data_IF_478189466176
#
_entry.id   IF_478189466176
#
_cell.length_a   1.000
_cell.length_b   1.000
_cell.length_c   1.000
_cell.angle_alpha   90.00
_cell.angle_beta   90.00
_cell.angle_gamma   90.00
#
_symmetry.space_group_name_H-M   'P 1'
#
loop_
_entity.id
_entity.type
_entity.pdbx_description
1 polymer ?
#
# COMPACT_ATOMS: atom_id res chain seq x y z
N UNK A 1 -6.44 20.56 2.25
CA UNK A 1 -6.06 21.67 1.83
C UNK A 1 -6.89 22.47 2.61
N UNK A 2 -6.96 23.27 3.22
CA UNK A 2 -8.46 24.30 3.97
C UNK A 2 -7.83 25.73 3.00
N UNK A 3 -9.27 25.18 2.32
CA UNK A 3 -8.83 26.81 1.69
C UNK A 3 -9.60 28.29 2.86
N UNK A 4 -9.23 29.48 2.87
CA UNK A 4 -9.30 30.59 4.06
C UNK A 4 -11.07 30.40 4.46
N UNK A 5 -11.43 30.18 3.44
CA UNK A 5 -13.41 30.97 3.38
C UNK A 5 -14.25 29.46 3.82
N UNK A 6 -13.61 28.53 3.13
CA UNK A 6 -14.85 26.88 4.26
C UNK A 6 -14.13 26.60 5.45
N UNK A 7 -12.72 27.64 5.65
CA UNK A 7 -12.08 26.85 7.39
C UNK A 7 -13.24 27.64 8.58
N UNK A 8 -13.52 28.95 7.82
CA UNK A 8 -14.50 29.86 9.12
C UNK A 8 -15.50 29.38 9.01
N UNK A 9 -16.28 28.68 7.64
CA UNK A 9 -18.06 28.36 7.98
C UNK A 9 -17.43 27.07 8.88
N UNK A 10 -17.01 25.88 8.42
CA UNK A 10 -16.59 24.77 9.44
C UNK A 10 -16.72 25.45 10.30
N UNK A 11 -15.41 25.97 11.51
CA UNK A 11 -15.38 26.36 12.82
C UNK A 11 -16.33 27.01 13.36
N UNK A 12 -17.55 27.78 12.54
CA UNK A 12 -18.57 28.09 12.93
C UNK A 12 -20.16 27.60 13.34
N UNK A 13 -19.75 26.51 11.72
CA UNK A 13 -21.42 25.97 11.65
C UNK A 13 -21.23 24.29 11.86
N UNK A 14 -19.78 23.90 12.27
CA UNK A 14 -19.58 22.23 12.02
C UNK A 14 -18.96 22.07 13.55
N UNK A 15 -18.72 20.70 13.82
CA UNK A 15 -17.98 20.30 15.03
C UNK A 15 -16.93 19.05 13.99
N UNK A 16 -15.44 19.64 13.82
CA UNK A 16 -14.80 18.78 12.04
C UNK A 16 -13.72 18.29 12.97
N UNK A 17 -14.42 16.77 12.59
CA UNK A 17 -13.35 15.62 13.34
C UNK A 17 -12.49 15.12 12.04
N UNK A 18 -11.43 14.79 12.41
CA UNK A 18 -10.25 13.88 11.18
C UNK A 18 -10.11 13.15 11.96
N UNK A 19 -10.50 11.99 10.69
CA UNK A 19 -9.99 10.40 11.27
C UNK A 19 -8.64 10.02 10.39
N UNK A 20 -7.73 9.40 11.06
CA UNK A 20 -6.63 8.91 10.56
C UNK A 20 -7.11 7.37 10.21
N UNK A 21 -7.27 6.93 9.25
CA UNK A 21 -8.01 5.88 8.69
C UNK A 21 -6.73 4.62 9.30
N UNK A 22 -5.50 5.19 9.52
CA UNK A 22 -4.44 3.70 9.45
C UNK A 22 -4.77 3.40 11.41
N UNK A 23 -5.00 4.86 12.10
CA UNK A 23 -5.02 4.52 13.46
C UNK A 23 -6.25 4.10 13.74
N UNK A 24 -7.30 4.20 13.31
CA UNK A 24 -9.00 4.30 13.10
C UNK A 24 -9.73 3.63 12.02
N UNK A 25 -9.20 2.48 11.20
CA UNK A 25 -9.82 1.62 10.48
C UNK A 25 -11.21 0.79 10.95
N UNK A 26 -11.11 0.73 12.35
CA UNK A 26 -12.74 0.55 12.19
C UNK A 26 -13.56 1.82 12.24
N UNK A 27 -13.56 2.76 12.13
CA UNK A 27 -14.33 4.48 11.82
C UNK A 27 -14.12 4.50 10.58
N UNK A 28 -13.21 4.27 9.53
CA UNK A 28 -12.87 4.27 8.44
C UNK A 28 -14.12 3.11 7.46
N UNK A 29 -13.88 2.21 7.97
CA UNK A 29 -14.97 0.76 7.51
C UNK A 29 -15.84 1.49 7.47
N UNK A 30 -16.58 1.38 8.53
CA UNK A 30 -17.86 1.77 8.48
C UNK A 30 -18.43 3.24 7.93
N UNK A 31 -17.65 4.25 8.04
CA UNK A 31 -18.32 5.17 6.94
C UNK A 31 -17.61 5.30 5.30
N UNK A 32 -16.72 4.37 5.33
CA UNK A 32 -16.79 3.72 3.75
C UNK A 32 -17.61 2.96 3.11
N UNK A 33 -18.32 2.44 4.05
CA UNK A 33 -19.39 1.15 3.84
C UNK A 33 -20.72 2.09 3.59
N UNK A 34 -20.87 3.31 4.35
CA UNK A 34 -21.85 4.34 4.01
C UNK A 34 -21.67 4.60 2.61
N UNK A 35 -20.22 5.28 2.47
CA UNK A 35 -20.49 6.19 1.21
C UNK A 35 -20.83 5.01 -0.29
N UNK A 36 -20.25 3.67 -0.12
CA UNK A 36 -20.12 3.00 -1.27
C UNK A 36 -21.73 2.33 -1.17
N UNK A 37 -22.50 2.19 -0.23
CA UNK A 37 -23.91 2.55 -0.39
C UNK A 37 -24.68 3.23 -0.65
N UNK A 38 -24.39 4.41 -1.00
CA UNK A 38 -25.17 5.87 -0.92
C UNK A 38 -24.47 6.01 -2.37
N UNK A 39 -23.63 5.84 -2.97
CA UNK A 39 -22.90 6.48 -4.01
C UNK A 39 -22.53 5.16 -5.14
N UNK A 40 -22.86 4.43 -4.74
CA UNK A 40 -21.99 3.01 -5.23
C UNK A 40 -20.68 2.72 -5.71
N UNK A 41 -20.05 4.02 -5.14
CA UNK A 41 -18.33 3.88 -4.92
C UNK A 41 -17.90 4.49 -3.57
N UNK A 42 -16.41 4.10 -3.61
CA UNK A 42 -15.92 4.88 -2.15
C UNK A 42 -14.79 5.30 -2.62
N UNK A 43 -13.60 5.76 -1.66
CA UNK A 43 -12.32 6.52 -2.01
C UNK A 43 -12.11 7.49 -0.40
N UNK A 44 -11.11 7.67 -1.06
CA UNK A 44 -10.22 9.14 -0.06
C UNK A 44 -9.81 9.90 -1.41
N UNK A 45 -9.88 11.77 -0.54
CA UNK A 45 -10.26 11.82 0.56
C UNK A 45 -11.71 10.94 0.77
N UNK A 46 -12.49 10.56 2.31
CA UNK A 46 -13.64 10.35 2.73
C UNK A 46 -14.15 11.42 3.70
N UNK A 47 -15.49 12.14 2.77
CA UNK A 47 -15.89 13.03 3.59
C UNK A 47 -17.42 12.84 3.98
N UNK A 48 -17.79 12.93 4.91
CA UNK A 48 -19.09 12.51 5.98
C UNK A 48 -19.77 13.28 6.67
N UNK A 49 -20.74 13.40 6.26
CA UNK A 49 -21.56 14.50 7.50
C UNK A 49 -22.63 13.76 7.90
N UNK A 50 -22.69 13.98 9.11
CA UNK A 50 -23.26 13.40 10.07
C UNK A 50 -24.72 14.18 11.26
N UNK A 51 -25.43 13.64 12.11
CA UNK A 51 -26.39 14.04 13.10
C UNK A 51 -25.06 14.12 14.22
N UNK A 52 -25.60 14.58 15.38
CA UNK A 52 -24.71 14.74 16.90
C UNK A 52 -24.51 13.24 17.35
N UNK A 53 -25.56 12.53 16.67
CA UNK A 53 -25.55 11.30 17.16
C UNK A 53 -24.86 10.09 16.00
N UNK A 54 -23.77 10.50 15.32
CA UNK A 54 -23.16 10.03 14.66
C UNK A 54 -24.05 9.63 13.30
N UNK A 55 -24.80 9.84 13.01
CA UNK A 55 -25.85 9.34 11.55
C UNK A 55 -25.72 9.73 10.78
N UNK A 56 -24.98 9.13 9.63
CA UNK A 56 -24.81 9.98 8.74
C UNK A 56 -25.77 10.02 7.79
N UNK A 57 -25.86 11.26 7.03
CA UNK A 57 -26.70 11.93 5.86
C UNK A 57 -26.45 12.13 4.56
N UNK A 58 -25.06 12.57 4.24
CA UNK A 58 -24.06 13.00 3.30
C UNK A 58 -22.97 12.38 3.67
N UNK A 59 -22.25 11.53 2.07
CA UNK A 59 -21.40 11.10 1.90
C UNK A 59 -20.75 11.53 0.38
N UNK A 60 -18.99 11.66 0.68
CA UNK A 60 -18.70 11.94 -0.84
C UNK A 60 -17.23 11.58 -0.47
N UNK A 61 -16.44 11.98 -1.60
CA UNK A 61 -15.14 11.66 -1.90
C UNK A 61 -14.32 12.86 -1.85
N UNK A 62 -13.63 13.41 -3.22
CA UNK A 62 -12.83 14.43 -3.17
C UNK A 62 -14.08 15.85 -3.88
N UNK A 63 -13.92 16.97 -2.74
CA UNK A 63 -14.99 17.61 -3.21
C UNK A 63 -13.72 19.11 -3.29
N UNK A 64 -13.72 19.80 -4.53
CA UNK A 64 -13.06 20.86 -5.19
C UNK A 64 -14.34 22.13 -4.36
N UNK A 65 -12.71 23.52 -4.32
CA UNK A 65 -13.42 24.12 -3.20
C UNK A 65 -14.61 24.99 -3.79
N UNK A 66 -14.76 24.95 -5.12
CA UNK A 66 -15.56 25.36 -5.61
C UNK A 66 -16.21 24.46 -6.97
N UNK A 67 -17.56 24.44 -7.13
CA UNK A 67 -17.75 24.01 -8.19
C UNK A 67 -17.12 23.74 -9.66
N UNK A 68 -16.60 22.42 -9.25
CA UNK A 68 -15.87 22.40 -10.97
C UNK A 68 -15.91 20.79 -11.70
N UNK A 69 -16.25 20.93 -12.90
CA UNK A 69 -16.00 20.01 -13.68
C UNK A 69 -17.67 18.81 -13.24
N UNK A 70 -18.35 19.54 -13.08
CA UNK A 70 -19.68 18.69 -12.92
C UNK A 70 -20.00 18.61 -11.33
N UNK A 71 -18.60 18.76 -10.46
CA UNK A 71 -19.16 18.33 -8.79
C UNK A 71 -19.21 19.38 -8.63
N UNK A 72 -20.38 19.08 -7.07
CA UNK A 72 -20.44 20.56 -6.07
C UNK A 72 -18.76 20.91 -5.18
N UNK A 73 -18.71 21.83 -5.27
CA UNK A 73 -17.75 22.19 -4.23
C UNK A 73 -18.32 22.91 -3.20
N UNK A 74 -17.19 22.81 -1.83
CA UNK A 74 -17.47 22.48 -0.46
C UNK A 74 -17.93 22.99 -0.02
N UNK A 75 -17.85 24.55 -0.58
CA UNK A 75 -18.06 26.00 -0.35
C UNK A 75 -19.33 26.21 -0.27
N UNK A 76 -20.23 25.71 -1.10
CA UNK A 76 -21.54 25.43 -1.52
C UNK A 76 -22.46 24.43 -0.52
N UNK A 77 -21.48 23.03 -1.04
CA UNK A 77 -22.42 22.03 -0.11
C UNK A 77 -22.48 22.10 1.64
N UNK A 78 -21.56 23.04 2.35
CA UNK A 78 -21.67 22.93 3.51
C UNK A 78 -22.50 23.82 3.63
N UNK A 79 -22.57 25.47 2.99
CA UNK A 79 -23.86 26.39 3.17
C UNK A 79 -25.37 25.81 3.49
N UNK A 80 -25.44 24.89 2.15
CA UNK A 80 -26.41 24.04 1.87
C UNK A 80 -26.86 22.93 3.11
N UNK A 81 -26.00 22.53 3.28
CA UNK A 81 -25.96 21.59 4.86
C UNK A 81 -27.03 22.37 5.41
N UNK A 82 -25.81 23.37 6.05
CA UNK A 82 -25.81 24.21 7.19
C UNK A 82 -27.36 25.07 7.45
N UNK A 83 -27.98 25.68 6.05
CA UNK A 83 -29.01 26.39 5.98
C UNK A 83 -30.14 24.71 6.01
N UNK A 84 -30.38 24.27 5.67
CA UNK A 84 -30.96 22.56 5.29
C UNK A 84 -31.25 21.88 6.91
N UNK A 85 -30.24 22.49 8.02
CA UNK A 85 -30.11 22.03 9.29
C UNK A 85 -30.80 23.08 10.16
N UNK A 86 -31.15 24.37 10.05
CA UNK A 86 -32.02 25.11 10.57
C UNK A 86 -33.53 25.00 9.83
N UNK A 87 -33.29 25.38 8.66
CA UNK A 87 -34.89 25.11 8.10
C UNK A 87 -35.55 23.61 7.99
N UNK A 88 -34.92 22.48 7.82
CA UNK A 88 -35.34 21.52 7.62
C UNK A 88 -35.11 20.42 7.92
N UNK A 89 -34.45 20.47 9.45
CA UNK A 89 -33.88 19.29 10.30
C UNK A 89 -34.56 17.81 10.20
N UNK A 90 -35.79 17.60 10.21
CA UNK A 90 -36.54 16.38 9.90
C UNK A 90 -36.11 15.64 9.02
N UNK A 91 -35.75 16.02 7.53
CA UNK A 91 -35.77 15.43 6.35
C UNK A 91 -34.23 14.66 6.47
N UNK A 92 -33.16 15.80 7.00
CA UNK A 92 -31.87 15.16 7.43
C UNK A 92 -31.66 14.24 8.54
N UNK A 93 -32.72 13.85 9.07
CA UNK A 93 -32.88 12.99 10.41
C UNK A 93 -33.67 11.86 10.17
N UNK A 94 -34.29 11.98 9.00
CA UNK A 94 -34.99 11.42 8.27
C UNK A 94 -33.97 10.40 6.79
N UNK A 95 -32.98 10.97 6.36
CA UNK A 95 -32.23 10.52 5.65
C UNK A 95 -31.39 9.69 6.16
N UNK A 96 -31.23 10.56 7.66
CA UNK A 96 -29.76 9.62 8.16
C UNK A 96 -30.89 8.51 9.43
N UNK A 97 -31.98 8.30 8.88
CA UNK A 97 -32.41 6.94 9.55
C UNK A 97 -32.39 6.10 8.84
N UNK A 98 -32.89 6.22 7.59
CA UNK A 98 -33.19 5.92 6.15
C UNK A 98 -31.88 4.81 5.79
N UNK A 99 -30.26 5.52 6.33
CA UNK A 99 -29.27 4.97 5.67
C UNK A 99 -29.10 3.93 6.94
N UNK A 100 -29.10 4.57 8.47
CA UNK A 100 -28.95 3.34 8.89
C UNK A 100 -29.70 2.20 8.86
N UNK A 101 -30.79 2.09 8.84
CA UNK A 101 -31.61 0.82 8.39
C UNK A 101 -31.16 0.03 7.63
N UNK A 102 -30.70 0.67 5.80
CA UNK A 102 -30.06 0.22 5.25
C UNK A 102 -29.04 -0.77 5.32
N UNK A 103 -28.00 -0.10 6.34
CA UNK A 103 -26.44 -0.83 6.64
C UNK A 103 -27.08 -1.92 7.81
N UNK A 104 -27.97 -1.74 8.30
CA UNK A 104 -28.75 -2.55 9.29
C UNK A 104 -29.21 -3.89 8.66
N UNK A 105 -29.69 -3.73 7.60
CA UNK A 105 -30.22 -4.82 6.55
C UNK A 105 -29.42 -5.70 5.99
N UNK A 106 -27.93 -5.22 5.24
CA UNK A 106 -26.58 -5.66 4.60
C UNK A 106 -26.34 -6.74 5.52
N UNK A 107 -26.04 -6.01 7.08
CA UNK A 107 -25.38 -6.94 8.15
C UNK A 107 -26.08 -8.71 8.49
N UNK A 108 -27.52 -7.97 7.98
CA UNK A 108 -28.05 -9.29 8.25
C UNK A 108 -28.19 -10.27 7.31
N UNK A 109 -28.22 -10.10 6.08
CA UNK A 109 -28.06 -11.03 5.02
C UNK A 109 -27.01 -11.99 5.07
N UNK A 110 -27.10 -13.34 5.75
CA UNK A 110 -26.45 -14.44 6.21
C UNK A 110 -26.39 -15.32 4.91
N UNK A 111 -25.08 -15.29 4.34
CA UNK A 111 -24.52 -16.65 3.51
C UNK A 111 -24.41 -17.53 4.35
N UNK A 112 -25.61 -18.74 4.36
CA UNK A 112 -25.33 -19.91 4.53
C UNK A 112 -24.81 -20.89 4.18
N UNK A 113 -23.85 -20.99 3.13
CA UNK A 113 -23.14 -21.89 2.69
C UNK A 113 -21.55 -21.95 3.23
N UNK A 114 -21.48 -23.24 3.44
CA UNK A 114 -19.83 -23.58 3.43
C UNK A 114 -18.88 -23.33 1.90
N UNK A 115 -18.07 -22.28 2.16
CA UNK A 115 -16.78 -21.96 1.65
C UNK A 115 -16.18 -23.10 0.76
N UNK A 116 -16.62 -23.63 -0.62
CA UNK A 116 -15.82 -24.46 -1.43
C UNK A 116 -15.06 -24.27 -2.69
N UNK A 117 -14.34 -25.65 -3.26
CA UNK A 117 -13.32 -24.73 -4.48
C UNK A 117 -14.22 -24.06 -5.73
N UNK A 118 -15.69 -24.29 -5.85
CA UNK A 118 -16.27 -23.71 -6.73
C UNK A 118 -16.16 -21.97 -6.56
N UNK A 119 -16.05 -21.36 -5.10
CA UNK A 119 -15.46 -19.44 -5.03
C UNK A 119 -14.01 -19.62 -5.41
N UNK A 120 -13.22 -20.54 -5.21
CA UNK A 120 -12.17 -20.48 -5.88
C UNK A 120 -11.49 -20.12 -7.10
N UNK A 121 -12.41 -21.28 -7.76
CA UNK A 121 -12.49 -21.15 -9.13
C UNK A 121 -13.40 -19.97 -9.76
N UNK A 122 -14.49 -19.37 -9.02
CA UNK A 122 -15.02 -18.46 -9.98
C UNK A 122 -14.05 -17.32 -9.82
N UNK A 123 -13.35 -16.84 -8.73
CA UNK A 123 -12.26 -16.06 -8.23
C UNK A 123 -11.20 -15.70 -9.78
N UNK A 124 -10.86 -16.83 -10.01
CA UNK A 124 -9.85 -17.95 -10.85
C UNK A 124 -10.61 -17.17 -12.28
N UNK A 125 -11.68 -17.58 -12.79
CA UNK A 125 -12.69 -16.70 -13.86
C UNK A 125 -12.33 -15.39 -13.85
N UNK A 126 -13.16 -14.22 -12.57
CA UNK A 126 -13.15 -13.09 -12.44
C UNK A 126 -11.84 -12.41 -12.75
N UNK A 127 -10.60 -12.78 -12.24
CA UNK A 127 -9.61 -12.76 -12.89
C UNK A 127 -8.97 -12.67 -13.99
N UNK A 128 -9.43 -14.24 -14.35
CA UNK A 128 -9.37 -14.05 -16.04
C UNK A 128 -9.97 -13.13 -16.82
N UNK A 129 -11.01 -12.68 -16.24
CA UNK A 129 -11.98 -11.93 -17.64
C UNK A 129 -11.74 -10.49 -17.37
N UNK A 130 -11.08 -9.88 -15.87
CA UNK A 130 -10.68 -8.94 -15.96
C UNK A 130 -9.27 -8.59 -16.71
N UNK A 131 -8.33 -9.50 -17.01
CA UNK A 131 -7.28 -9.48 -16.99
C UNK A 131 -6.82 -8.36 -18.58
N UNK A 132 -5.68 -7.50 -18.36
CA UNK A 132 -4.96 -6.84 -19.36
C UNK A 132 -4.02 -7.67 -19.92
N UNK A 133 -4.01 -8.16 -21.11
CA UNK A 133 -3.03 -9.06 -21.61
C UNK A 133 -1.82 -8.18 -22.68
N UNK A 134 -2.01 -6.86 -22.44
CA UNK A 134 -0.76 -5.96 -22.84
C UNK A 134 -0.29 -5.35 -21.80
N UNK A 135 -0.63 -5.18 -20.32
CA UNK A 135 0.06 -4.62 -19.90
C UNK A 135 -0.22 -5.19 -18.24
N UNK A 136 -0.60 -6.07 -18.38
CA UNK A 136 -0.86 -6.82 -17.15
C UNK A 136 -1.32 -6.37 -15.72
N UNK A 137 -2.01 -6.97 -14.96
CA UNK A 137 -2.80 -6.04 -14.06
C UNK A 137 -3.63 -6.32 -14.48
N UNK A 138 -5.21 -6.18 -13.42
CA UNK A 138 -6.43 -5.65 -14.05
C UNK A 138 -7.68 -4.74 -13.81
N UNK A 139 -8.04 -4.84 -14.59
CA UNK A 139 -8.89 -3.57 -15.41
C UNK A 139 -8.46 -2.40 -15.89
N UNK A 140 -8.82 -1.53 -16.02
CA UNK A 140 -8.10 -0.27 -16.57
C UNK A 140 -7.34 1.09 -15.96
N UNK A 141 -7.42 1.84 -16.16
CA UNK A 141 -6.87 2.96 -15.44
C UNK A 141 -7.85 3.59 -14.23
N UNK A 142 -7.56 4.03 -12.97
CA UNK A 142 -5.90 3.88 -12.76
C UNK A 142 -6.16 2.59 -12.12
N UNK A 143 -4.48 1.70 -12.24
CA UNK A 143 -4.16 0.60 -12.13
C UNK A 143 -3.64 0.08 -10.52
N UNK A 144 -3.58 -0.33 -10.03
CA UNK A 144 -3.47 -1.12 -8.14
C UNK A 144 -2.59 -2.42 -8.80
N UNK A 145 -1.67 -2.47 -8.58
CA UNK A 145 -0.47 -3.73 -7.70
C UNK A 145 -1.41 -4.82 -7.45
N UNK A 146 -2.40 -4.71 -6.55
CA UNK A 146 -3.11 -5.98 -5.84
C UNK A 146 -2.20 -7.29 -5.24
N UNK A 147 -0.83 -7.34 -4.74
CA UNK A 147 -0.17 -8.11 -5.01
C UNK A 147 -0.58 -9.53 -4.45
N UNK A 148 -1.53 -9.19 -3.41
CA UNK A 148 -2.91 -10.61 -2.95
C UNK A 148 -3.24 -11.35 -4.02
N UNK A 149 -4.28 -10.80 -5.22
CA UNK A 149 -4.39 -11.24 -6.43
C UNK A 149 -3.12 -11.87 -7.05
N UNK A 150 -2.23 -11.61 -7.25
CA UNK A 150 -0.76 -12.33 -7.65
C UNK A 150 -0.21 -13.50 -7.26
N UNK A 151 -0.57 -13.50 -5.96
CA UNK A 151 -0.29 -14.58 -5.04
C UNK A 151 -0.97 -15.51 -4.85
N UNK A 152 -2.36 -15.48 -4.72
CA UNK A 152 -3.66 -15.92 -5.28
C UNK A 152 -3.50 -16.91 -6.46
N UNK A 153 -2.94 -15.92 -7.68
CA UNK A 153 -3.15 -16.67 -9.25
C UNK A 153 -1.80 -17.53 -9.40
N UNK A 154 -1.10 -17.25 -8.43
CA UNK A 154 0.75 -18.17 -8.42
C UNK A 154 0.17 -19.69 -7.67
N UNK A 155 -0.51 -19.34 -6.54
CA UNK A 155 -0.86 -20.78 -5.46
C UNK A 155 -2.01 -21.26 -6.51
N UNK A 156 -3.13 -20.57 -6.84
CA UNK A 156 -3.74 -21.75 -7.59
C UNK A 156 -3.42 -22.42 -9.08
N UNK A 157 -2.07 -21.75 -9.57
CA UNK A 157 -1.82 -22.27 -11.29
C UNK A 157 -1.26 -23.04 -10.61
N UNK A 158 -0.23 -23.37 -9.28
CA UNK A 158 0.28 -24.40 -9.06
C UNK A 158 -0.33 -25.76 -8.30
N UNK A 159 -1.65 -25.18 -7.75
CA UNK A 159 -2.27 -26.26 -7.02
C UNK A 159 -3.29 -27.06 -8.54
N UNK A 160 -3.89 -25.98 -9.43
CA UNK A 160 -4.44 -26.58 -10.34
C UNK A 160 -4.14 -27.02 -11.50
N UNK A 161 -2.43 -26.81 -11.38
CA UNK A 161 -1.89 -27.18 -12.80
C UNK A 161 -2.55 -25.73 -13.87
N UNK A 162 -3.07 -24.92 -13.73
CA UNK A 162 -3.23 -23.64 -14.34
C UNK A 162 -2.28 -22.61 -15.00
N UNK A 163 -1.95 -23.06 -16.12
CA UNK A 163 -0.65 -22.17 -16.58
C UNK A 163 -0.89 -20.80 -16.69
N UNK A 164 -2.28 -20.57 -17.26
CA UNK A 164 -2.64 -19.40 -17.25
C UNK A 164 -2.54 -18.53 -16.37
N UNK A 165 -3.17 -18.80 -15.35
CA UNK A 165 -2.76 -18.00 -13.91
C UNK A 165 -1.62 -17.92 -13.13
N UNK A 166 -0.20 -18.39 -14.06
CA UNK A 166 0.64 -18.15 -13.80
C UNK A 166 1.06 -17.17 -14.71
N UNK A 167 0.52 -17.21 -16.27
CA UNK A 167 1.05 -16.16 -16.91
C UNK A 167 0.83 -14.92 -16.93
N UNK A 168 -0.87 -15.03 -15.96
CA UNK A 168 -0.80 -13.50 -15.65
C UNK A 168 -0.39 -13.05 -14.76
N UNK A 169 0.50 -13.77 -13.40
CA UNK A 169 1.23 -12.83 -12.38
C UNK A 169 2.14 -12.09 -12.95
N UNK A 170 2.92 -13.73 -13.74
CA UNK A 170 4.25 -12.98 -14.64
C UNK A 170 4.15 -12.07 -15.35
N UNK A 171 3.82 -12.02 -16.15
CA UNK A 171 3.38 -10.30 -17.01
C UNK A 171 2.76 -9.24 -16.39
N UNK A 172 2.18 -9.29 -15.33
CA UNK A 172 1.72 -8.42 -14.63
C UNK A 172 3.50 -7.82 -13.28
N UNK A 173 3.90 -9.10 -12.77
CA UNK A 173 5.13 -8.31 -12.12
C UNK A 173 6.26 -7.79 -12.89
N UNK A 174 6.53 -8.61 -14.35
CA UNK A 174 7.27 -8.01 -15.05
C UNK A 174 6.83 -6.47 -15.92
N UNK A 175 5.43 -6.57 -15.80
CA UNK A 175 4.72 -4.96 -16.42
C UNK A 175 5.08 -3.79 -15.18
N UNK A 176 5.02 -4.10 -14.08
CA UNK A 176 4.87 -3.32 -12.80
C UNK A 176 6.54 -2.77 -12.96
N UNK A 177 7.48 -4.05 -12.97
CA UNK A 177 8.47 -3.26 -13.07
C UNK A 177 9.45 -2.62 -13.80
N UNK A 178 8.84 -2.62 -15.33
CA UNK A 178 9.21 -2.03 -15.75
C UNK A 178 8.85 -0.74 -16.14
N UNK A 179 7.51 -0.28 -15.84
CA UNK A 179 6.86 0.96 -15.64
C UNK A 179 7.63 1.76 -14.46
N UNK A 180 7.16 2.93 -14.45
CA UNK A 180 8.08 4.09 -13.88
C UNK A 180 7.37 4.00 -12.49
N UNK A 181 5.90 2.82 -11.99
CA UNK A 181 5.40 2.72 -10.94
C UNK A 181 6.78 2.34 -9.64
N UNK A 182 7.73 1.78 -10.55
CA UNK A 182 8.79 1.11 -9.98
C UNK A 182 10.15 1.82 -10.12
N UNK A 183 10.23 2.39 -8.68
CA UNK A 183 11.53 3.53 -8.71
C UNK A 183 12.83 2.89 -8.82
N UNK A 184 13.58 3.21 -10.57
CA UNK A 184 14.61 2.20 -11.06
C UNK A 184 15.85 2.78 -10.39
N UNK A 185 15.70 4.22 -9.44
CA UNK A 185 16.64 4.95 -9.20
C UNK A 185 17.41 4.21 -7.53
N UNK A 186 16.35 4.55 -6.60
CA UNK A 186 16.16 3.94 -5.25
C UNK A 186 15.42 2.68 -4.64
N UNK A 187 14.62 2.09 -5.67
CA UNK A 187 14.26 0.89 -5.21
C UNK A 187 12.60 1.22 -5.14
N UNK A 188 12.02 -0.24 -4.65
CA UNK A 188 10.72 0.21 -3.62
C UNK A 188 9.40 0.68 -5.09
N UNK A 189 8.26 0.35 -4.66
CA UNK A 189 7.30 0.53 -5.68
C UNK A 189 6.19 1.84 -5.42
N UNK A 190 5.50 2.55 -6.12
CA UNK A 190 4.98 3.39 -5.69
C UNK A 190 3.31 2.86 -5.45
N UNK A 191 2.13 3.39 -5.04
CA UNK A 191 1.13 3.20 -4.15
C UNK A 191 0.37 2.50 -5.60
N UNK A 192 -0.16 3.67 -6.74
CA UNK A 192 -0.54 2.53 -7.87
C UNK A 192 -0.40 3.33 -9.09
N UNK A 193 -0.49 3.04 -10.55
CA UNK A 193 -0.37 3.74 -11.61
C UNK A 193 -1.62 4.49 -11.87
N UNK A 194 -1.51 6.07 -12.62
CA UNK A 194 -2.38 6.50 -12.66
C UNK A 194 -3.00 6.11 -14.32
N UNK A 195 -2.21 5.72 -14.86
CA UNK A 195 -2.30 5.10 -16.31
C UNK A 195 -2.47 3.77 -16.41
N UNK A 196 -2.98 2.76 -17.68
CA UNK A 196 -2.70 1.11 -17.87
C UNK A 196 -1.64 0.85 -18.18
N UNK A 197 -0.82 1.17 -18.14
CA UNK A 197 1.07 0.91 -18.40
C UNK A 197 1.36 0.89 -17.16
N UNK A 198 1.34 1.42 -16.19
CA UNK A 198 2.13 1.39 -15.27
C UNK A 198 3.52 2.87 -15.24
N UNK A 199 3.37 3.31 -16.06
CA UNK A 199 4.26 4.47 -16.65
C UNK A 199 3.86 5.68 -15.23
N UNK A 200 2.78 6.26 -15.49
CA UNK A 200 2.45 7.24 -14.11
C UNK A 200 1.81 7.27 -13.06
N UNK A 201 3.23 6.99 -12.16
CA UNK A 201 2.73 6.49 -10.62
C UNK A 201 1.83 7.57 -10.09
N UNK A 202 0.98 7.46 -9.12
CA UNK A 202 0.50 8.23 -7.70
C UNK A 202 1.95 8.16 -6.99
N UNK A 203 2.81 8.80 -6.67
CA UNK A 203 4.41 8.91 -6.39
C UNK A 203 4.67 8.40 -4.81
N UNK A 204 3.25 8.14 -3.88
CA UNK A 204 3.50 8.01 -2.73
C UNK A 204 3.96 6.84 -2.42
N UNK A 205 4.52 5.70 -1.66
CA UNK A 205 5.65 4.78 -1.66
C UNK A 205 4.94 4.21 0.17
N UNK A 206 3.98 3.14 -0.27
CA UNK A 206 3.68 2.56 1.29
C UNK A 206 4.40 1.22 1.64
N UNK A 207 4.32 0.91 3.18
CA UNK A 207 5.18 0.17 3.63
C UNK A 207 4.91 -1.48 3.15
N UNK A 208 3.06 -1.66 3.36
CA UNK A 208 2.42 -2.44 3.27
C UNK A 208 2.35 -2.93 1.64
N UNK A 209 2.43 -1.65 0.57
CA UNK A 209 2.09 -2.04 -0.62
C UNK A 209 4.08 -2.74 -0.81
N UNK A 210 4.75 -2.28 -0.67
CA UNK A 210 6.40 -3.10 -0.43
C UNK A 210 6.66 -4.21 0.07
N UNK A 211 5.99 -4.62 1.33
CA UNK A 211 5.88 -5.40 1.74
C UNK A 211 5.10 -7.06 1.19
N UNK A 212 3.84 -6.37 0.38
CA UNK A 212 3.04 -7.66 -0.23
C UNK A 212 3.81 -7.81 -1.83
N UNK A 213 4.24 -6.59 -2.41
CA UNK A 213 4.79 -7.00 -3.22
C UNK A 213 6.28 -7.98 -3.32
N UNK A 214 7.21 -7.57 -2.34
CA UNK A 214 8.58 -8.40 -2.26
C UNK A 214 7.49 -10.09 -1.96
N UNK A 215 6.72 -9.79 -1.28
CA UNK A 215 6.41 -11.26 -1.08
C UNK A 215 5.77 -12.01 -2.23
N UNK A 216 5.14 -11.26 -3.22
CA UNK A 216 5.07 -11.39 -4.38
C UNK A 216 6.12 -12.11 -5.23
N UNK A 217 7.20 -11.00 -5.12
CA UNK A 217 8.48 -11.09 -5.89
C UNK A 217 8.70 -12.66 -5.41
N UNK A 218 9.02 -12.63 -4.11
CA UNK A 218 9.81 -13.35 -3.26
C UNK A 218 9.37 -15.36 -3.96
N UNK A 219 7.60 -15.02 -4.04
CA UNK A 219 7.08 -16.13 -4.36
C UNK A 219 7.16 -16.61 -5.83
N UNK A 220 7.19 -15.52 -6.88
CA UNK A 220 7.62 -15.97 -8.05
C UNK A 220 9.36 -16.63 -8.79
N UNK A 221 9.77 -16.09 -7.51
CA UNK A 221 11.53 -16.58 -7.79
C UNK A 221 11.48 -18.10 -7.80
N UNK A 222 11.23 -18.49 -6.32
CA UNK A 222 10.63 -19.39 -5.48
C UNK A 222 9.96 -20.89 -6.64
N UNK A 223 8.83 -20.21 -7.37
CA UNK A 223 8.60 -21.26 -8.12
C UNK A 223 9.08 -20.97 -9.47
N UNK A 224 9.79 -20.10 -10.02
CA UNK A 224 10.74 -20.16 -11.65
C UNK A 224 11.82 -20.23 -11.38
N UNK A 225 12.75 -19.88 -10.64
CA UNK A 225 14.10 -19.54 -10.34
C UNK A 225 14.77 -18.51 -11.03
N UNK A 226 13.88 -17.70 -11.69
CA UNK A 226 13.90 -16.43 -12.55
C UNK A 226 14.57 -15.26 -11.66
N UNK A 227 16.15 -15.06 -11.72
CA UNK A 227 16.84 -13.80 -11.64
C UNK A 227 16.03 -12.62 -11.39
N UNK A 228 15.55 -12.07 -12.70
CA UNK A 228 14.36 -11.02 -12.34
C UNK A 228 13.64 -10.96 -11.09
N UNK A 229 12.80 -11.70 -10.56
CA UNK A 229 11.93 -11.83 -9.64
C UNK A 229 12.40 -11.82 -8.14
N UNK A 230 13.75 -12.17 -7.98
CA UNK A 230 15.18 -12.17 -6.82
C UNK A 230 15.39 -10.84 -6.49
N UNK A 231 15.99 -10.65 -7.77
CA UNK A 231 16.42 -8.85 -7.87
C UNK A 231 15.26 -7.86 -7.74
N UNK A 232 14.57 -7.91 -8.13
CA UNK A 232 13.02 -6.96 -7.73
C UNK A 232 13.29 -6.75 -6.10
N UNK A 233 12.88 -7.99 -5.65
CA UNK A 233 12.68 -8.33 -4.15
C UNK A 233 13.77 -8.01 -3.53
N UNK A 234 15.22 -7.84 -3.54
CA UNK A 234 16.58 -7.61 -3.03
C UNK A 234 16.22 -5.50 -3.16
N UNK A 235 15.68 -5.37 -4.46
CA UNK A 235 15.57 -3.85 -4.84
C UNK A 235 14.33 -2.91 -3.73
N UNK A 236 13.68 -3.65 -3.67
CA UNK A 236 12.20 -3.27 -2.56
C UNK A 236 13.22 -3.39 -1.09
N UNK A 237 13.88 -4.52 -0.58
CA UNK A 237 14.41 -4.95 1.03
C UNK A 237 15.37 -3.87 1.08
N UNK A 238 15.65 -3.82 0.13
CA UNK A 238 17.03 -2.41 0.14
C UNK A 238 16.63 -0.71 0.25
N UNK A 239 15.34 -0.33 -0.47
CA UNK A 239 14.78 0.18 -0.33
C UNK A 239 14.09 0.87 0.64
N UNK A 240 13.30 -0.14 1.51
CA UNK A 240 12.71 0.01 2.85
C UNK A 240 13.51 -0.35 4.17
N UNK A 241 14.99 -0.92 3.82
CA UNK A 241 16.34 -0.77 5.18
C UNK A 241 16.42 0.42 4.87
N UNK A 242 16.71 0.95 4.03
CA UNK A 242 17.83 2.61 3.84
C UNK A 242 16.66 3.52 4.24
N UNK A 243 15.18 3.95 3.92
CA UNK A 243 14.67 4.43 3.69
C UNK A 243 13.60 4.50 5.20
N UNK A 244 12.81 3.16 5.11
CA UNK A 244 11.69 3.42 6.04
C UNK A 244 11.83 2.40 7.03
N UNK A 245 13.18 2.38 7.53
CA UNK A 245 13.47 1.35 8.66
C UNK A 245 13.99 2.55 10.06
N UNK A 246 13.55 2.32 11.11
CA UNK A 246 13.77 3.57 12.42
C UNK A 246 15.02 2.71 13.12
N UNK A 247 15.81 3.75 13.24
CA UNK A 247 16.95 3.07 14.15
C UNK A 247 17.05 1.96 15.38
N UNK A 248 15.81 2.16 15.87
CA UNK A 248 15.36 0.33 16.61
C UNK A 248 14.64 -0.59 16.12
N UNK A 249 14.78 -0.27 14.99
CA UNK A 249 14.47 -1.65 13.93
C UNK A 249 12.88 -1.60 13.84
N UNK A 250 11.84 -0.84 14.17
CA UNK A 250 10.57 -0.62 13.55
C UNK A 250 10.60 -0.34 12.29
N UNK A 251 9.28 -0.48 11.39
CA UNK A 251 9.05 0.35 9.94
C UNK A 251 8.54 1.30 9.96
N UNK A 252 8.52 2.51 9.27
CA UNK A 252 7.50 3.61 9.34
C UNK A 252 6.91 3.62 7.94
N UNK A 253 6.09 4.07 8.16
CA UNK A 253 4.44 3.44 7.30
C UNK A 253 4.47 4.18 5.86
N UNK A 254 5.68 5.29 4.88
CA UNK A 254 6.17 5.54 4.03
C UNK A 254 6.37 6.91 3.84
N UNK A 255 6.39 7.02 2.78
CA UNK A 255 7.21 8.35 1.98
C UNK A 255 5.64 8.92 0.92
N UNK A 256 5.66 10.04 1.01
CA UNK A 256 4.78 11.37 0.89
C UNK A 256 4.95 11.33 -0.57
N UNK A 257 4.18 11.80 -1.79
CA UNK A 257 4.22 11.67 -3.21
C UNK A 257 4.67 13.04 -3.32
N UNK A 258 4.49 14.03 -3.03
CA UNK A 258 4.97 15.37 -2.34
C UNK A 258 6.23 15.74 -2.23
N UNK A 259 6.96 16.75 -3.01
CA UNK A 259 8.33 17.11 -2.48
C UNK A 259 8.06 18.43 -2.62
N UNK A 260 8.50 20.14 -1.61
CA UNK A 260 8.17 21.00 -2.10
C UNK A 260 6.43 21.59 -2.36
N UNK A 261 5.53 20.47 -2.12
CA UNK A 261 4.01 20.96 -2.98
C UNK A 261 4.12 20.43 -4.62
N UNK A 262 5.20 20.01 -4.52
CA UNK A 262 5.22 19.43 -6.27
C UNK A 262 5.11 17.96 -6.15
N UNK A 263 3.95 17.58 -6.76
CA UNK A 263 4.01 15.89 -6.90
C UNK A 263 4.91 15.56 -7.59
N UNK A 264 5.77 14.10 -7.40
CA UNK A 264 6.47 13.58 -8.33
C UNK A 264 8.43 14.19 -8.36
N UNK A 265 8.33 15.19 -8.07
CA UNK A 265 9.28 16.44 -8.47
C UNK A 265 10.63 15.17 -7.87
N UNK A 266 10.78 14.31 -6.94
CA UNK A 266 11.23 13.76 -6.25
C UNK A 266 11.81 13.04 -7.28
N UNK A 267 11.12 12.00 -8.05
CA UNK A 267 11.09 10.91 -8.99
C UNK A 267 11.85 11.36 -10.79
N UNK A 268 11.62 12.89 -10.71
CA UNK A 268 11.42 12.77 -12.44
C UNK A 268 12.79 13.63 -12.53
N UNK A 269 13.54 13.46 -14.01
CA UNK A 269 14.39 13.83 -14.13
C UNK A 269 14.64 14.62 -16.16
N UNK A 270 15.54 15.53 -16.03
CA UNK A 270 15.81 15.91 -17.46
C UNK A 270 16.77 14.64 -18.09
N UNK A 271 17.58 15.32 -19.33
CA UNK A 271 18.61 14.58 -19.79
C UNK A 271 19.91 15.74 -19.25
N UNK A 272 19.63 16.60 -19.45
CA UNK A 272 20.92 17.97 -19.15
C UNK A 272 21.43 17.29 -17.30
N UNK A 273 20.40 16.86 -16.86
CA UNK A 273 20.20 16.76 -14.88
C UNK A 273 21.08 15.34 -15.27
N UNK A 274 20.75 14.61 -15.28
CA UNK A 274 21.57 13.06 -15.81
C UNK A 274 22.64 13.36 -16.27
N UNK A 275 23.40 14.11 -17.61
CA UNK A 275 24.72 13.90 -18.16
C UNK A 275 25.34 15.00 -17.19
N UNK A 276 25.11 15.56 -16.21
CA UNK A 276 25.63 16.63 -15.26
C UNK A 276 26.21 15.68 -14.39
N UNK A 277 24.98 14.66 -13.81
CA UNK A 277 25.69 14.16 -12.60
C UNK A 277 26.58 12.85 -12.70
N UNK A 278 26.17 11.83 -13.92
CA UNK A 278 26.76 11.35 -14.22
C UNK A 278 28.34 11.34 -15.73
N UNK A 279 28.40 12.43 -16.51
CA UNK A 279 29.04 12.94 -17.30
C UNK A 279 28.47 12.67 -18.66
N UNK A 280 28.67 13.05 -19.98
CA UNK A 280 28.15 13.05 -20.90
C UNK A 280 28.01 11.32 -21.24
N UNK A 281 28.99 10.49 -21.52
CA UNK A 281 28.45 9.07 -21.93
C UNK A 281 27.56 7.80 -20.95
N UNK A 282 27.59 8.32 -19.56
CA UNK A 282 27.08 7.21 -18.87
C UNK A 282 26.07 8.41 -18.82
N UNK A 283 25.97 9.51 -18.97
CA UNK A 283 24.61 10.14 -18.49
C UNK A 283 23.45 9.80 -19.91
N UNK A 284 24.06 9.59 -21.25
CA UNK A 284 23.58 9.40 -22.45
C UNK A 284 22.79 8.21 -22.61
N UNK A 285 23.69 7.21 -22.01
CA UNK A 285 23.65 5.62 -22.11
C UNK A 285 22.38 5.24 -20.64
N UNK A 286 22.12 6.04 -19.55
CA UNK A 286 20.88 6.30 -18.90
C UNK A 286 19.91 6.35 -19.50
N UNK A 287 20.00 7.75 -20.33
CA UNK A 287 18.63 8.37 -20.58
C UNK A 287 18.01 6.98 -21.59
N UNK A 288 18.99 7.17 -22.97
CA UNK A 288 18.52 5.49 -23.48
C UNK A 288 17.90 4.50 -23.10
N UNK A 289 18.20 4.03 -22.03
CA UNK A 289 18.12 2.72 -20.91
C UNK A 289 16.98 2.94 -19.96
N UNK A 290 16.44 4.26 -19.57
CA UNK A 290 15.71 4.51 -18.66
C UNK A 290 14.54 5.46 -19.43
N UNK A 291 14.74 5.72 -20.69
CA UNK A 291 13.58 6.44 -21.32
C UNK A 291 13.41 7.87 -21.15
N UNK A 292 14.59 8.55 -20.39
CA UNK A 292 14.64 9.97 -20.26
C UNK A 292 14.83 10.66 -21.38
N UNK A 293 13.73 11.53 -22.01
CA UNK A 293 13.90 12.21 -23.08
C UNK A 293 14.16 13.78 -23.04
N UNK A 294 14.18 14.81 -23.93
CA UNK A 294 13.88 16.21 -24.23
C UNK A 294 12.29 16.42 -23.34
N UNK A 295 11.44 15.71 -24.22
CA UNK A 295 9.79 16.26 -24.37
C UNK A 295 9.63 15.59 -23.03
N UNK A 296 9.58 14.71 -22.37
CA UNK A 296 9.59 14.06 -20.90
C UNK A 296 8.34 13.30 -21.32
N UNK A 297 8.16 12.56 -20.76
CA UNK A 297 6.49 11.82 -20.50
C UNK A 297 5.95 11.90 -18.95
N UNK A 298 6.25 13.09 -18.26
CA UNK A 298 5.56 13.45 -17.04
C UNK A 298 5.71 15.42 -16.76
N UNK A 299 4.79 15.91 -16.85
CA UNK A 299 5.11 17.52 -17.35
C UNK A 299 6.69 18.03 -17.27
N UNK A 300 6.69 17.79 -18.82
CA UNK A 300 8.36 18.14 -18.89
C UNK A 300 9.03 17.72 -18.74
N UNK A 301 9.12 16.39 -17.57
CA UNK A 301 10.41 16.18 -17.09
C UNK A 301 10.10 14.17 -17.73
N UNK A 302 10.93 13.58 -17.33
CA UNK A 302 11.07 12.21 -17.63
C UNK A 302 10.90 11.42 -15.73
N UNK A 303 9.72 10.39 -15.85
CA UNK A 303 10.22 9.11 -14.96
C UNK A 303 10.50 8.40 -15.81
N UNK A 304 11.67 7.43 -14.60
CA UNK A 304 12.75 6.81 -15.60
C UNK A 304 11.75 5.54 -15.30
N UNK A 305 11.86 5.02 -16.87
CA UNK A 305 11.41 3.68 -17.06
C UNK A 305 11.73 2.81 -17.90
N UNK A 306 11.44 1.23 -17.98
CA UNK A 306 12.46 0.13 -18.66
C UNK A 306 11.07 -0.22 -20.07
N UNK A 307 9.89 0.47 -20.42
CA UNK A 307 8.84 -0.02 -20.94
C UNK A 307 9.55 0.51 -22.43
N UNK A 308 10.15 0.83 -23.13
CA UNK A 308 11.00 1.16 -24.27
C UNK A 308 11.99 -0.08 -24.55
N UNK A 309 12.69 -0.84 -23.35
CA UNK A 309 13.52 -1.62 -23.03
C UNK A 309 13.24 -2.75 -23.47
N UNK A 310 14.06 -3.94 -24.30
CA UNK A 310 13.71 -5.13 -24.69
C UNK A 310 14.61 -6.18 -23.83
N UNK A 311 15.75 -5.49 -22.88
CA UNK A 311 17.10 -6.03 -22.24
C UNK A 311 16.75 -5.84 -20.84
N UNK A 312 15.49 -5.54 -20.44
CA UNK A 312 14.95 -5.01 -18.73
C UNK A 312 15.65 -6.11 -17.79
N UNK A 313 15.47 -7.36 -18.27
CA UNK A 313 16.05 -8.57 -17.20
C UNK A 313 17.54 -8.27 -16.79
N UNK A 314 18.57 -7.78 -17.72
CA UNK A 314 19.98 -7.36 -17.76
C UNK A 314 20.01 -6.43 -16.42
N UNK A 315 18.83 -5.18 -16.39
CA UNK A 315 18.97 -4.04 -15.50
C UNK A 315 18.95 -4.53 -13.77
N UNK A 316 18.31 -5.66 -13.53
CA UNK A 316 17.73 -6.51 -12.31
C UNK A 316 19.25 -7.01 -11.85
N UNK A 317 19.82 -7.56 -12.63
CA UNK A 317 21.07 -7.84 -11.63
C UNK A 317 22.56 -7.23 -12.21
N UNK A 318 22.42 -6.02 -13.00
CA UNK A 318 23.74 -5.49 -12.97
C UNK A 318 24.13 -4.94 -11.45
N UNK A 319 23.32 -5.03 -10.48
CA UNK A 319 24.12 -4.75 -9.08
C UNK A 319 24.45 -5.98 -8.07
N UNK A 320 24.51 -7.40 -8.69
CA UNK A 320 24.50 -8.52 -7.80
C UNK A 320 25.96 -9.49 -8.33
N UNK A 321 26.16 -9.39 -9.77
CA UNK A 321 27.27 -10.16 -10.00
C UNK A 321 28.34 -9.28 -10.31
N UNK A 322 29.51 -9.71 -9.79
CA UNK A 322 30.76 -9.26 -9.84
C UNK A 322 31.29 -9.35 -10.64
N UNK A 323 31.27 -10.35 -11.73
CA UNK A 323 31.71 -10.79 -12.73
C UNK A 323 31.17 -10.65 -14.30
N UNK A 324 30.64 -9.82 -14.22
CA UNK A 324 29.92 -8.37 -15.40
C UNK A 324 30.11 -7.69 -15.43
N UNK A 325 30.22 -6.99 -14.15
CA UNK A 325 30.74 -5.32 -14.12
C UNK A 325 31.88 -4.55 -14.68
N UNK A 326 32.38 -5.51 -15.69
CA UNK A 326 33.82 -5.14 -16.16
C UNK A 326 33.37 -4.51 -17.87
N UNK A 327 32.12 -4.62 -18.13
CA UNK A 327 31.62 -4.34 -19.30
C UNK A 327 30.01 -3.42 -19.68
N UNK A 328 29.63 -3.32 -18.39
CA UNK A 328 28.59 -2.48 -18.75
C UNK A 328 28.75 -1.25 -18.51
N UNK A 329 28.02 -0.12 -19.27
CA UNK A 329 28.09 1.18 -19.46
C UNK A 329 27.33 2.18 -18.57
N UNK A 330 26.97 1.72 -17.66
CA UNK A 330 26.34 1.91 -16.15
C UNK A 330 26.46 1.15 -15.34
N UNK A 331 26.90 1.88 -14.42
CA UNK A 331 27.49 0.36 -12.78
C UNK A 331 26.42 1.19 -12.02
N UNK A 332 26.58 0.24 -10.69
CA UNK A 332 25.76 0.73 -9.13
C UNK A 332 26.14 2.07 -8.52
N UNK A 333 27.48 2.20 -8.75
CA UNK A 333 28.26 3.48 -8.58
C UNK A 333 27.30 5.05 -9.36
N UNK A 334 26.88 4.74 -10.57
CA UNK A 334 26.14 5.80 -11.52
C UNK A 334 24.54 5.92 -10.71
N UNK A 335 23.79 4.56 -10.66
CA UNK A 335 22.93 4.86 -9.63
C UNK A 335 23.24 5.56 -8.15
N UNK A 336 23.65 4.66 -8.11
CA UNK A 336 24.06 6.09 -6.27
C UNK A 336 24.56 7.19 -6.14
N UNK A 337 24.94 7.90 -7.77
CA UNK A 337 25.65 9.16 -7.82
C UNK A 337 23.89 10.03 -8.11
N UNK A 338 22.98 9.71 -8.73
CA UNK A 338 21.65 10.06 -9.00
C UNK A 338 20.58 9.81 -7.38
N UNK A 339 21.01 8.69 -7.31
CA UNK A 339 20.29 8.86 -5.51
C UNK A 339 20.89 9.97 -4.82
N UNK A 340 21.88 10.41 -4.81
CA UNK A 340 22.48 10.91 -3.91
C UNK A 340 22.31 12.63 -4.47
N UNK A 341 22.31 12.27 -5.23
CA UNK A 341 21.90 14.08 -6.17
C UNK A 341 20.48 14.07 -5.77
N UNK A 342 19.49 13.39 -5.97
CA UNK A 342 17.79 13.67 -5.76
C UNK A 342 17.91 13.83 -4.31
N UNK A 343 18.47 13.59 -3.53
CA UNK A 343 18.38 13.20 -2.04
C UNK A 343 18.85 15.09 -1.14
N UNK A 344 19.68 15.43 -2.28
CA UNK A 344 20.20 17.33 -2.33
C UNK A 344 19.28 17.87 -2.76
N UNK A 345 18.69 17.71 -4.00
CA UNK A 345 18.01 18.41 -4.55
C UNK A 345 16.84 18.71 -4.21
N UNK A 346 15.90 17.24 -3.58
CA UNK A 346 14.52 17.56 -2.34
C UNK A 346 14.71 16.76 -1.56
N UNK A 347 13.67 16.61 -0.41
CA UNK A 347 13.25 15.28 0.43
C UNK A 347 12.00 15.60 0.37
N UNK A 348 11.74 13.93 0.84
CA UNK A 348 9.93 13.47 0.82
C UNK A 348 9.79 13.48 1.87
N UNK A 349 8.89 14.17 2.34
CA UNK A 349 8.05 13.82 3.97
C UNK A 349 8.17 12.33 3.98
N UNK A 350 8.41 11.90 5.49
CA UNK A 350 8.30 10.35 5.89
C UNK A 350 7.06 10.69 6.83
N UNK A 351 5.92 9.32 6.72
CA UNK A 351 4.67 9.29 7.43
C UNK A 351 6.00 8.01 8.86
N UNK A 352 6.34 8.74 10.03
CA UNK A 352 7.16 8.36 10.66
C UNK A 352 6.32 7.18 11.63
N UNK A 353 5.39 7.13 11.39
CA UNK A 353 4.34 6.27 12.51
C UNK A 353 4.62 4.79 12.22
N UNK A 354 4.87 3.56 13.55
CA UNK A 354 5.10 2.37 12.74
C UNK A 354 3.68 1.31 13.72
N UNK A 355 3.00 1.09 12.28
CA UNK A 355 1.99 -0.30 12.73
C UNK A 355 1.97 -1.08 12.79
N UNK A 356 1.33 -2.14 13.75
CA UNK A 356 1.63 -3.35 13.88
C UNK A 356 1.48 -4.21 13.16
N UNK A 357 0.09 -3.88 12.36
CA UNK A 357 -0.07 -4.31 11.14
C UNK A 357 0.56 -4.92 9.76
N UNK A 358 1.07 -3.58 9.67
CA UNK A 358 2.38 -3.69 8.43
C UNK A 358 3.36 -4.02 8.91
N UNK A 359 3.94 -3.60 9.96
CA UNK A 359 5.05 -3.85 10.65
C UNK A 359 5.40 -5.43 10.03
N UNK A 360 4.24 -6.36 10.68
CA UNK A 360 3.70 -7.92 10.49
C UNK A 360 4.23 -8.11 8.95
N UNK A 361 3.34 -7.62 8.26
CA UNK A 361 3.40 -8.10 6.61
C UNK A 361 4.89 -7.71 6.08
N UNK A 362 5.94 -6.60 6.32
CA UNK A 362 7.16 -6.67 6.12
C UNK A 362 8.22 -7.42 6.99
N UNK A 363 7.71 -7.97 7.90
CA UNK A 363 8.40 -9.09 8.51
C UNK A 363 8.41 -10.44 8.11
N UNK A 364 7.18 -10.79 7.86
CA UNK A 364 6.86 -11.56 6.85
C UNK A 364 7.81 -11.53 5.31
N UNK A 365 7.54 -10.86 5.14
CA UNK A 365 8.12 -10.22 3.54
C UNK A 365 10.26 -10.65 3.98
N UNK A 366 10.85 -9.73 4.62
CA UNK A 366 11.93 -9.93 5.30
C UNK A 366 12.14 -11.46 5.68
N UNK A 367 11.32 -12.01 6.47
CA UNK A 367 11.83 -13.44 6.65
C UNK A 367 11.74 -14.37 5.87
N UNK A 368 10.44 -14.39 4.75
CA UNK A 368 10.69 -15.55 3.74
C UNK A 368 11.81 -15.02 2.90
N UNK A 369 12.03 -13.71 2.46
CA UNK A 369 12.72 -13.14 1.37
C UNK A 369 14.96 -14.07 1.70
N UNK A 370 14.48 -13.80 3.19
CA UNK A 370 15.91 -14.71 3.72
C UNK A 370 16.22 -15.88 3.46
N UNK A 371 15.05 -16.77 3.86
CA UNK A 371 14.96 -18.28 3.55
C UNK A 371 15.09 -18.02 1.82
N UNK A 372 13.95 -17.63 0.74
CA UNK A 372 13.95 -17.76 -0.64
C UNK A 372 15.21 -17.64 -1.12
N UNK A 373 15.63 -16.52 -0.55
CA UNK A 373 16.93 -15.98 -1.56
C UNK A 373 18.52 -16.13 -1.18
N UNK A 374 18.65 -16.86 0.42
CA UNK A 374 19.99 -17.37 0.95
C UNK A 374 20.33 -16.29 1.93
N UNK A 375 20.03 -15.65 1.94
CA UNK A 375 20.09 -13.59 2.87
C UNK A 375 19.58 -13.62 4.06
N UNK A 376 20.82 -13.98 4.90
CA UNK A 376 20.10 -13.61 6.43
C UNK A 376 20.23 -12.53 7.29
N UNK A 377 20.71 -11.59 6.18
CA UNK A 377 20.80 -9.94 6.62
C UNK A 377 19.21 -9.70 6.71
N UNK A 378 18.06 -9.90 5.60
CA UNK A 378 16.59 -9.77 5.84
C UNK A 378 16.12 -10.66 7.20
N UNK A 379 16.74 -12.04 7.49
CA UNK A 379 16.11 -12.40 8.62
C UNK A 379 16.48 -11.74 9.51
N UNK A 380 17.67 -11.23 10.04
CA UNK A 380 17.99 -10.65 11.03
C UNK A 380 17.48 -9.08 10.84
N UNK A 381 16.73 -8.42 10.00
CA UNK A 381 16.19 -7.12 10.01
C UNK A 381 14.54 -7.67 10.53
N UNK A 382 14.16 -8.64 9.80
CA UNK A 382 12.72 -9.42 10.80
C UNK A 382 12.59 -9.38 12.17
N UNK A 383 13.90 -9.89 12.70
CA UNK A 383 13.96 -10.35 14.20
C UNK A 383 13.85 -8.92 14.61
N UNK A 384 14.91 -8.22 14.46
CA UNK A 384 14.85 -7.15 14.60
C UNK A 384 13.18 -5.96 14.64
N UNK A 385 13.02 -6.20 13.93
CA UNK A 385 11.35 -5.81 13.83
C UNK A 385 10.28 -6.37 14.53
N UNK A 386 10.22 -7.26 14.66
CA UNK A 386 9.54 -8.57 15.96
C UNK A 386 10.15 -7.77 17.17
N UNK A 387 11.41 -7.48 17.81
CA UNK A 387 12.12 -7.00 19.11
C UNK A 387 11.12 -5.58 19.33
N UNK A 388 11.03 -4.64 18.26
CA UNK A 388 10.28 -3.33 18.34
C UNK A 388 9.05 -3.47 18.38
N UNK A 389 8.55 -4.66 18.08
CA UNK A 389 6.86 -5.04 18.19
C UNK A 389 6.79 -5.03 19.51
N UNK A 390 7.47 -6.12 19.94
CA UNK A 390 7.47 -6.73 21.01
C UNK A 390 7.18 -5.94 22.42
N UNK A 391 8.51 -5.11 22.43
CA UNK A 391 9.21 -4.11 23.38
C UNK A 391 8.17 -2.64 23.49
N UNK A 392 8.11 -2.00 22.48
CA UNK A 392 7.36 -1.05 22.82
C UNK A 392 5.76 -1.21 22.06
N UNK A 393 4.97 -2.21 21.34
CA UNK A 393 3.37 -1.98 20.83
C UNK A 393 3.24 -3.22 21.80
N UNK A 394 3.47 -4.33 22.22
CA UNK A 394 2.73 -5.04 23.28
C UNK A 394 2.85 -4.71 24.65
N UNK A 395 1.64 -4.00 25.14
CA UNK A 395 1.64 -3.98 26.39
C UNK A 395 0.08 -4.46 27.62
N UNK A 396 0.44 -4.80 28.19
CA UNK A 396 -0.86 -5.17 29.23
C UNK A 396 -1.27 -6.58 28.82
N UNK A 397 -0.52 -7.03 28.08
CA UNK A 397 -1.77 -8.28 27.06
C UNK A 397 -2.60 -7.91 26.13
N UNK A 398 -2.26 -6.49 25.90
CA UNK A 398 -2.45 -6.40 24.13
C UNK A 398 -1.52 -5.97 23.20
N UNK A 399 -1.89 -5.55 21.92
CA UNK A 399 -1.32 -4.92 21.00
C UNK A 399 -1.86 -3.81 20.85
N UNK A 400 -0.81 -2.22 20.47
CA UNK A 400 -1.33 -1.34 20.42
C UNK A 400 -1.39 -1.20 18.46
N UNK A 401 -2.10 -0.03 18.19
CA UNK A 401 -1.96 0.12 16.43
C UNK A 401 -0.69 1.05 16.29
N UNK A 402 -0.19 1.78 17.10
CA UNK A 402 0.70 2.24 16.49
C UNK A 402 1.83 3.01 17.51
N UNK A 403 2.79 3.34 16.65
CA UNK A 403 3.87 4.05 17.62
C UNK A 403 4.43 5.01 17.04
N UNK A 404 4.74 6.44 17.35
CA UNK A 404 5.78 7.31 17.47
C UNK A 404 5.73 8.48 18.50
N UNK A 405 7.05 8.82 18.17
CA UNK A 405 7.59 9.68 18.84
C UNK A 405 7.77 9.03 20.38
N UNK A 406 8.12 8.14 21.01
CA UNK A 406 8.79 7.05 22.17
C UNK A 406 7.16 6.99 22.48
N UNK A 407 5.80 7.18 22.07
CA UNK A 407 4.35 7.21 22.16
C UNK A 407 4.05 5.52 21.16
N UNK A 408 3.01 4.43 22.14
CA UNK A 408 2.19 3.58 21.54
C UNK A 408 0.84 4.25 22.27
N UNK A 409 0.09 4.03 21.05
CA UNK A 409 -1.41 4.26 20.98
C UNK A 409 -2.34 3.41 20.51
N UNK A 410 -3.48 3.62 20.29
CA UNK A 410 -4.71 2.93 19.77
C UNK A 410 -4.99 1.58 20.46
N UNK A 411 -5.81 0.89 20.83
CA UNK A 411 -6.03 -0.78 21.31
C UNK A 411 -6.42 -1.03 19.55
N UNK A 412 -4.85 -2.54 19.75
CA UNK A 412 -4.51 -3.11 18.30
C UNK A 412 -6.09 -3.89 17.72
N UNK A 413 -6.15 -4.06 16.63
CA UNK A 413 -7.51 -3.73 15.75
C UNK A 413 -7.37 -5.66 15.21
N UNK A 414 -7.92 -6.53 14.91
CA UNK A 414 -7.71 -7.47 14.43
C UNK A 414 -6.74 -8.06 13.18
N UNK A 415 -6.69 -6.91 12.47
CA UNK A 415 -5.63 -7.02 11.38
C UNK A 415 -4.25 -6.94 12.42
N UNK A 416 -4.24 -5.91 13.59
CA UNK A 416 -2.64 -5.83 13.85
C UNK A 416 -2.26 -7.34 14.75
N UNK A 417 -3.34 -8.27 15.21
CA UNK A 417 -3.24 -9.55 15.73
C UNK A 417 -2.81 -10.67 14.81
N UNK A 418 -3.58 -10.37 13.29
CA UNK A 418 -3.46 -11.49 12.69
C UNK A 418 -2.53 -11.24 11.90
N UNK A 419 -1.50 -10.11 11.13
CA UNK A 419 -0.47 -9.92 10.58
C UNK A 419 0.73 -10.04 11.78
N UNK A 420 0.91 -9.69 12.88
CA UNK A 420 1.61 -10.17 13.89
C UNK A 420 1.84 -12.22 14.26
N UNK A 421 0.79 -12.06 14.65
CA UNK A 421 0.88 -13.83 14.43
C UNK A 421 1.62 -14.59 13.46
N UNK A 422 1.24 -14.06 11.82
CA UNK A 422 2.05 -14.48 10.99
C UNK A 422 2.73 -14.45 10.86
N UNK A 423 4.13 -13.12 11.38
CA UNK A 423 5.32 -12.46 11.43
C UNK A 423 5.89 -13.74 11.89
N UNK A 424 5.27 -14.03 13.42
CA UNK A 424 5.45 -14.75 14.03
C UNK A 424 5.92 -16.28 13.54
N UNK A 425 4.63 -16.40 12.91
CA UNK A 425 4.97 -18.03 12.37
C UNK A 425 6.14 -18.03 11.41
N UNK A 426 6.33 -16.61 10.44
CA UNK A 426 7.12 -17.03 9.44
C UNK A 426 8.35 -16.97 10.30
N UNK A 427 8.55 -15.94 11.06
CA UNK A 427 10.03 -16.45 11.50
C UNK A 427 10.28 -17.40 12.31
N UNK A 428 9.66 -18.36 12.94
CA UNK A 428 9.32 -19.56 13.50
C UNK A 428 9.87 -20.98 12.25
N UNK A 429 9.48 -20.33 11.26
CA UNK A 429 9.66 -21.38 10.00
C UNK A 429 10.88 -21.07 9.75
N UNK A 430 11.79 -19.59 9.59
CA UNK A 430 13.46 -19.34 9.01
C UNK A 430 14.43 -19.74 10.29
N UNK A 431 13.65 -19.74 11.51
CA UNK A 431 14.99 -19.44 12.38
C UNK A 431 14.47 -20.97 13.58
N UNK A 432 13.38 -21.46 13.42
CA UNK A 432 13.09 -22.77 14.20
C UNK A 432 12.98 -22.77 15.62
N UNK A 433 13.08 -21.42 15.68
CA UNK A 433 13.07 -20.73 17.36
C UNK A 433 11.49 -20.98 17.98
N UNK A 434 11.39 -21.90 19.04
CA UNK A 434 9.98 -22.40 19.89
C UNK A 434 9.66 -21.21 20.46
N UNK A 435 10.12 -20.14 20.66
CA UNK A 435 9.56 -18.76 21.01
C UNK A 435 8.47 -18.04 20.30
N UNK A 436 8.63 -18.04 19.18
CA UNK A 436 7.78 -17.62 18.22
C UNK A 436 6.88 -17.99 18.10
N UNK A 437 6.75 -19.55 17.94
CA UNK A 437 5.50 -20.63 17.94
C UNK A 437 4.94 -20.20 19.23
N UNK A 438 5.64 -19.99 20.58
CA UNK A 438 4.56 -19.93 21.55
C UNK A 438 4.17 -18.93 21.92
N UNK A 439 4.59 -17.77 21.30
CA UNK A 439 3.95 -16.36 21.21
C UNK A 439 2.93 -16.53 20.24
N UNK A 440 2.97 -16.53 19.17
CA UNK A 440 1.90 -16.56 18.03
C UNK A 440 0.71 -17.50 19.06
N UNK A 441 1.13 -18.94 19.25
CA UNK A 441 -0.11 -19.15 19.83
C UNK A 441 -0.85 -18.44 21.07
N UNK A 442 0.06 -17.81 21.92
CA UNK A 442 -0.78 -17.07 22.78
C UNK A 442 -1.63 -15.91 22.28
N UNK A 443 -0.83 -15.06 21.26
CA UNK A 443 -1.34 -14.01 20.53
C UNK A 443 -2.91 -14.32 19.49
N UNK A 444 -2.52 -15.37 19.50
CA UNK A 444 -3.92 -16.09 18.88
C UNK A 444 -5.23 -16.68 19.52
N UNK A 445 -4.67 -17.14 20.69
CA UNK A 445 -5.99 -17.05 21.71
C UNK A 445 -6.34 -16.15 22.54
N UNK A 446 -5.50 -14.35 22.24
CA UNK A 446 -6.05 -13.80 22.90
C UNK A 446 -6.77 -12.83 21.80
N UNK A 447 -6.41 -12.76 20.52
CA UNK A 447 -7.72 -12.41 19.34
C UNK A 447 -8.53 -13.25 18.65
N UNK A 448 -8.61 -15.13 19.19
CA UNK A 448 -10.26 -16.08 19.26
C UNK A 448 -10.63 -14.97 20.51
N UNK A 449 -10.05 -14.97 21.90
CA UNK A 449 -11.34 -13.95 22.79
C UNK A 449 -11.79 -12.73 22.52
N UNK A 450 -10.92 -11.70 22.34
CA UNK A 450 -11.76 -10.82 21.85
C UNK A 450 -12.27 -10.18 20.99
N UNK A 451 -12.14 -10.91 19.73
CA UNK A 451 -12.44 -10.52 18.49
C UNK A 451 -13.59 -11.72 17.73
N UNK A 452 -13.54 -12.71 18.54
CA UNK A 452 -14.11 -14.01 17.64
C UNK A 452 -15.84 -13.75 17.77
N UNK A 453 -16.35 -13.82 17.00
CA UNK A 453 -17.96 -14.12 17.20
C UNK A 453 -18.49 -15.60 17.51
N UNK A 454 -18.62 -16.09 18.81
CA UNK A 454 -19.05 -17.29 19.13
C UNK A 454 -20.70 -17.79 18.68
N UNK A 455 -21.20 -16.74 18.01
CA UNK A 455 -22.82 -17.16 17.93
C UNK A 455 -22.67 -17.26 16.37
N UNK A 456 -22.52 -16.56 16.17
CA UNK A 456 -22.35 -16.07 13.99
C UNK A 456 -20.91 -16.66 13.26
N UNK A 457 -19.64 -17.18 13.94
CA UNK A 457 -18.83 -17.22 13.11
C UNK A 457 -18.06 -16.11 13.07
N UNK A 458 -16.57 -15.89 12.63
CA UNK A 458 -15.95 -15.27 11.75
C UNK A 458 -15.36 -13.95 13.17
N UNK A 459 -14.94 -13.01 12.69
CA UNK A 459 -13.77 -11.89 13.64
C UNK A 459 -14.64 -10.43 13.39
N UNK A 460 -14.84 -9.94 14.45
CA UNK A 460 -15.42 -8.32 14.14
C UNK A 460 -13.37 -7.39 14.42
N UNK A 461 -13.72 -6.49 13.40
CA UNK A 461 -12.39 -5.97 13.58
C UNK A 461 -12.01 -5.04 15.09
N UNK A 462 -13.01 -5.04 15.89
CA UNK A 462 -12.37 -4.55 17.39
C UNK A 462 -12.74 -5.43 18.18
N UNK A 463 -11.85 -5.25 19.29
CA UNK A 463 -12.02 -6.02 20.23
C UNK A 463 -13.53 -5.60 21.41
N UNK A 464 -14.20 -6.76 21.92
CA UNK A 464 -15.26 -6.88 22.19
C UNK A 464 -15.57 -5.58 23.80
N UNK A 465 -14.35 -5.42 24.45
CA UNK A 465 -14.17 -4.10 24.99
C UNK A 465 -13.48 -3.04 24.81
N UNK A 466 -13.50 -3.36 23.40
CA UNK A 466 -12.87 -1.81 22.81
C UNK A 466 -14.26 -0.63 22.53
N UNK A 467 -13.91 0.39 22.30
CA UNK A 467 -14.45 1.69 21.81
C UNK A 467 -15.21 1.44 20.67
#
# INVERSE_FOLDING_TARGET
>A
VCYFTAHEHLNREYICVKVDREERPDVDAVYMSVCQAMNGQGGWPLTIIMTPACRPFFSGTYLPPKARYGRVGLEELLTAVAGQWKTNRGKLLDSAGRIEAYLKEQERATVSAEPGMDLVHQAFRQFAGNFDKKNGGFGGAPKFPTPHNLMFLMEYGTREKKREALTMAEITLVQMYRGGIFDHIGGGFSRYSTDERWLVPHFEKMLYDNALLALAYVGAFGLTGRELYGGVARKILAYVGAELTDAQGGFYCGQDADSDGVEGKYYVFTPKEICRVLGENAGTAFCDRYGITEHGNFEGKSIPNLLGNEAYEEDVNAGYTKAEQAKKELTIADLQKLYEYRLQRTRLHKDDKILVSWNGWMICACAKAGAVLGETEYVDLAVRAEAFIRKNLARNGRLMVRYRDGDAAGEGKLDDYACYILALLELYRVTFQEEYLARASAWAETMIEQFFDRERGGFYLTAKDGE
#
